data_IF_176856106526
#
_entry.id   IF_176856106526
#
_cell.length_a   1.000
_cell.length_b   1.000
_cell.length_c   1.000
_cell.angle_alpha   90.00
_cell.angle_beta   90.00
_cell.angle_gamma   90.00
#
_symmetry.space_group_name_H-M   'P 1'
#
loop_
_entity.id
_entity.type
_entity.pdbx_description
1 polymer ?
#
# COMPACT_ATOMS: atom_id res chain seq x y z
N UNK A 1 -8.18 16.93 10.37
CA UNK A 1 -6.79 17.04 10.10
C UNK A 1 -5.83 16.92 9.07
N UNK A 2 -6.07 15.72 8.07
CA UNK A 2 -5.84 16.20 7.02
C UNK A 2 -5.87 17.25 5.45
N UNK A 3 -7.61 17.24 5.20
CA UNK A 3 -7.94 18.43 4.38
C UNK A 3 -7.66 19.82 5.43
N UNK A 4 -7.83 20.01 6.82
CA UNK A 4 -6.93 21.03 7.48
C UNK A 4 -6.02 21.84 7.17
N UNK A 5 -4.85 20.85 7.20
CA UNK A 5 -3.46 21.13 7.30
C UNK A 5 -2.77 21.20 5.72
N UNK A 6 -3.38 21.96 4.55
CA UNK A 6 -3.41 21.44 3.43
C UNK A 6 -2.51 22.97 3.06
N UNK A 7 -1.47 22.67 2.18
CA UNK A 7 -1.11 20.92 1.20
C UNK A 7 -0.74 19.99 2.60
N UNK A 8 -1.25 18.51 2.21
CA UNK A 8 -0.74 17.08 3.03
C UNK A 8 -0.45 16.35 2.17
N UNK A 9 -0.03 15.76 2.78
CA UNK A 9 0.91 14.40 1.98
C UNK A 9 0.86 13.11 2.24
N UNK A 10 0.24 11.73 2.06
CA UNK A 10 -0.06 10.38 2.40
C UNK A 10 1.20 9.92 1.59
N UNK A 11 2.34 9.30 2.83
CA UNK A 11 3.32 8.45 2.05
C UNK A 11 3.72 7.49 2.28
N UNK A 12 3.09 6.01 1.75
CA UNK A 12 2.89 4.54 1.71
C UNK A 12 4.49 4.15 1.55
N UNK A 13 5.63 3.62 2.10
CA UNK A 13 6.04 2.56 2.12
C UNK A 13 6.07 0.98 1.35
N UNK A 14 5.80 0.97 0.22
CA UNK A 14 5.46 -0.15 -0.42
C UNK A 14 6.83 -1.03 -0.94
N UNK A 15 6.10 -2.28 -1.27
CA UNK A 15 7.47 -3.09 -1.52
C UNK A 15 7.66 -3.48 -2.68
N UNK A 16 8.46 -3.90 -3.34
CA UNK A 16 8.98 -4.08 -4.35
C UNK A 16 8.19 -4.72 -5.81
N UNK A 17 7.80 -3.52 -7.12
CA UNK A 17 7.01 -3.89 -8.38
C UNK A 17 6.95 -4.56 -8.66
N UNK A 18 7.98 -5.95 -8.61
CA UNK A 18 8.09 -6.95 -8.65
C UNK A 18 7.03 -8.15 -8.85
N UNK A 19 6.51 -8.02 -7.79
CA UNK A 19 5.65 -8.67 -6.84
C UNK A 19 4.19 -8.65 -7.55
N UNK A 20 3.85 -7.18 -7.75
CA UNK A 20 2.96 -6.61 -9.02
C UNK A 20 2.78 -7.22 -10.06
N UNK A 21 3.46 -8.00 -10.88
CA UNK A 21 2.84 -8.82 -12.12
C UNK A 21 2.08 -9.34 -12.14
N UNK A 22 1.47 -9.59 -11.26
CA UNK A 22 0.25 -10.70 -11.18
C UNK A 22 -0.02 -10.49 -9.43
N UNK A 23 -0.82 -8.94 -9.27
CA UNK A 23 -1.37 -8.83 -8.01
C UNK A 23 -2.51 -9.38 -7.84
N UNK A 24 -2.42 -10.48 -6.67
CA UNK A 24 -3.73 -11.37 -6.43
C UNK A 24 -4.04 -10.87 -4.57
N UNK A 25 -5.06 -9.85 -4.17
CA UNK A 25 -5.42 -9.72 -2.92
C UNK A 25 -6.93 -11.05 -3.02
N UNK A 26 -6.90 -11.81 -1.66
CA UNK A 26 -7.70 -12.26 -1.36
C UNK A 26 -8.90 -11.60 -0.60
N UNK A 27 -10.09 -10.90 -1.12
CA UNK A 27 -10.51 -10.43 -0.27
C UNK A 27 -11.50 -10.92 0.74
N UNK A 28 -11.80 -12.32 0.41
CA UNK A 28 -12.13 -13.20 1.38
C UNK A 28 -11.73 -14.00 2.30
N UNK A 29 -10.38 -13.63 2.27
CA UNK A 29 -9.23 -14.32 3.42
C UNK A 29 -8.23 -13.54 3.63
N UNK A 30 -8.45 -12.21 3.34
CA UNK A 30 -7.53 -10.89 3.97
C UNK A 30 -6.33 -11.50 4.53
N UNK A 31 -7.03 -11.96 5.87
CA UNK A 31 -6.21 -12.45 7.08
C UNK A 31 -5.84 -13.73 7.16
N UNK A 32 -5.45 -14.27 6.09
CA UNK A 32 -4.86 -15.93 5.57
C UNK A 32 -5.44 -16.58 6.93
N UNK A 33 -6.88 -16.60 7.51
CA UNK A 33 -7.38 -17.09 8.80
C UNK A 33 -7.54 -19.02 8.22
N UNK A 34 -7.22 -19.25 7.12
CA UNK A 34 -8.00 -20.13 6.88
C UNK A 34 -6.23 -21.36 7.07
N UNK A 35 -5.49 -20.47 5.87
CA UNK A 35 -3.69 -21.11 6.11
C UNK A 35 -3.37 -20.09 5.92
N UNK A 36 -2.34 -19.80 6.79
CA UNK A 36 -1.47 -19.01 6.73
C UNK A 36 0.29 -19.13 6.41
N UNK A 37 0.96 -18.26 5.45
CA UNK A 37 1.81 -18.35 4.89
C UNK A 37 2.58 -16.70 5.18
N UNK A 38 3.94 -16.48 5.18
CA UNK A 38 4.59 -15.41 5.68
C UNK A 38 4.74 -14.99 3.84
N UNK A 39 5.51 -15.68 3.30
CA UNK A 39 5.21 -14.85 1.88
C UNK A 39 3.79 -14.65 1.19
N UNK A 40 2.98 -15.32 1.22
CA UNK A 40 1.49 -15.00 0.88
C UNK A 40 1.21 -13.66 1.69
N UNK A 41 1.43 -13.60 2.92
CA UNK A 41 1.01 -12.31 3.48
C UNK A 41 1.84 -11.48 3.43
N UNK A 42 2.90 -11.62 3.27
CA UNK A 42 3.88 -10.10 2.36
C UNK A 42 3.47 -9.56 1.20
N UNK A 43 2.91 -10.90 0.15
CA UNK A 43 2.91 -10.16 -1.28
C UNK A 43 1.89 -9.24 -1.12
N UNK A 44 0.46 -9.91 -0.37
CA UNK A 44 -0.92 -9.35 -0.39
C UNK A 44 -0.77 -7.96 0.22
N UNK A 45 -0.04 -7.95 1.13
CA UNK A 45 0.03 -6.42 2.12
C UNK A 45 0.73 -5.80 1.06
N UNK A 46 1.56 -6.34 0.27
CA UNK A 46 2.90 -5.20 -0.73
C UNK A 46 1.69 -4.75 -1.88
N UNK A 47 1.06 -5.64 -2.05
CA UNK A 47 -0.12 -5.48 -3.48
C UNK A 47 -1.26 -4.40 -3.10
N UNK A 48 -1.80 -4.87 -1.56
CA UNK A 48 -2.38 -3.82 -1.12
C UNK A 48 -2.43 -2.72 -0.56
N UNK A 49 -0.88 -2.42 -0.19
CA UNK A 49 -0.40 -0.70 -0.01
C UNK A 49 -0.44 -0.04 -1.17
N UNK A 50 -0.19 -0.45 -2.06
CA UNK A 50 0.05 0.15 -3.50
C UNK A 50 -1.35 0.85 -4.31
N UNK A 51 -2.34 -0.59 -3.53
CA UNK A 51 -3.30 -0.12 -4.25
C UNK A 51 -4.14 0.70 -3.55
N UNK A 52 -4.15 0.69 -2.31
CA UNK A 52 -4.24 1.87 -1.28
C UNK A 52 -3.69 3.19 -1.37
N UNK A 53 -2.92 3.26 -1.97
CA UNK A 53 -2.07 4.97 -1.91
C UNK A 53 -2.42 4.88 -3.02
N UNK A 54 -3.17 4.65 -4.14
CA UNK A 54 -3.76 5.04 -5.92
C UNK A 54 -5.11 5.69 -5.38
N UNK A 55 -6.07 4.31 -4.70
CA UNK A 55 -7.09 4.57 -4.07
C UNK A 55 -7.09 6.16 -3.64
N UNK A 56 -6.26 6.37 -2.25
CA UNK A 56 -6.08 7.22 -1.75
C UNK A 56 -5.66 8.70 -2.42
N UNK A 57 -5.17 8.60 -3.71
CA UNK A 57 -5.00 10.10 -4.60
C UNK A 57 -6.21 9.50 -5.13
N UNK A 58 -7.12 9.17 -5.46
CA UNK A 58 -8.47 9.43 -6.02
C UNK A 58 -9.16 10.04 -4.84
N UNK A 59 -9.31 9.62 -3.87
CA UNK A 59 -10.33 10.02 -2.87
C UNK A 59 -9.56 11.43 -2.23
N UNK A 60 -8.49 11.70 -2.54
CA UNK A 60 -8.71 13.33 -2.15
C UNK A 60 -8.32 14.71 -2.87
N UNK A 61 -8.09 13.62 -4.67
CA UNK A 61 -8.11 14.89 -5.67
C UNK A 61 -8.45 16.34 -5.25
N UNK A 62 -9.57 15.96 -5.06
CA UNK A 62 -9.87 17.31 -5.07
C UNK A 62 -9.73 18.09 -3.73
N UNK A 63 -9.43 17.57 -2.58
CA UNK A 63 -9.19 17.88 -1.56
C UNK A 63 -7.63 18.22 -1.22
N UNK A 64 -6.74 18.70 -1.93
CA UNK A 64 -5.55 19.13 -1.94
C UNK A 64 -4.29 18.25 -1.11
N UNK A 65 -4.81 16.78 -0.82
CA UNK A 65 -3.83 16.37 -0.02
C UNK A 65 -3.51 15.17 -1.31
N UNK A 66 -1.98 14.91 -1.37
CA UNK A 66 -1.61 13.82 -2.13
C UNK A 66 -1.19 12.72 -1.54
N UNK A 67 -1.32 11.50 -2.73
CA UNK A 67 -0.90 10.16 -2.03
C UNK A 67 0.05 8.76 -2.54
N UNK A 68 0.82 9.09 -1.91
CA UNK A 68 2.32 8.46 -2.68
C UNK A 68 2.84 7.28 -2.48
N UNK A 69 2.88 6.35 -3.45
CA UNK A 69 3.84 4.79 -2.92
C UNK A 69 5.21 4.81 -3.15
N UNK A 70 6.55 4.68 -2.39
CA UNK A 70 8.08 4.50 -3.06
C UNK A 70 8.00 2.94 -2.64
N UNK A 71 9.16 2.01 -3.17
CA UNK A 71 10.11 1.12 -2.93
C UNK A 71 11.38 1.44 -2.47
N UNK A 72 11.79 1.33 -1.14
CA UNK A 72 13.02 2.08 -0.91
C UNK A 72 13.71 1.20 -1.31
N UNK A 73 14.09 -0.10 -2.19
CA UNK A 73 14.89 -0.91 -1.77
C UNK A 73 15.64 -1.75 -0.88
N UNK A 74 16.77 -2.18 -0.28
CA UNK A 74 17.54 -3.04 0.76
C UNK A 74 17.70 -1.79 1.34
N UNK A 75 17.27 -2.21 2.47
CA UNK A 75 17.35 -1.33 3.60
C UNK A 75 18.13 -2.06 4.89
N UNK A 76 19.43 -1.74 5.05
CA UNK A 76 19.91 -2.40 6.43
C UNK A 76 19.35 -1.74 7.68
N UNK A 77 18.12 -2.59 8.16
CA UNK A 77 17.79 -2.28 9.59
C UNK A 77 18.15 -3.08 10.67
N UNK A 78 18.49 -2.62 11.67
CA UNK A 78 18.77 -2.79 13.21
C UNK A 78 18.99 -4.34 13.45
#
# INVERSE_FOLDING_TARGET
MLKDSRPSRIITVAGNPRFLKKPKIDFEDIQLMNRFSGMRAMTQTMNARILLAFEWAKHFEEAGVSSVAFHPGWVKSR
#
